data_IF_538016673505
#
_entry.id   IF_538016673505
#
_cell.length_a   1.000
_cell.length_b   1.000
_cell.length_c   1.000
_cell.angle_alpha   90.00
_cell.angle_beta   90.00
_cell.angle_gamma   90.00
#
_symmetry.space_group_name_H-M   'P 1'
#
loop_
_entity.id
_entity.type
_entity.pdbx_description
1 polymer ?
#
# COMPACT_ATOMS: atom_id res chain seq x y z
N UNK A 1 13.76 14.80 14.90
CA UNK A 1 14.35 13.44 15.75
C UNK A 1 12.42 12.96 16.34
N UNK A 2 12.62 13.64 16.96
CA UNK A 2 10.89 12.85 17.93
C UNK A 2 10.21 12.69 17.51
N UNK A 3 9.48 13.54 16.66
CA UNK A 3 8.16 13.77 15.74
C UNK A 3 8.31 12.57 14.57
N UNK A 4 9.83 11.88 14.31
CA UNK A 4 9.76 11.02 13.67
C UNK A 4 9.71 9.89 13.92
N UNK A 5 10.40 9.72 15.78
CA UNK A 5 10.74 8.23 16.26
C UNK A 5 9.02 7.91 16.94
N UNK A 6 8.04 9.40 16.89
CA UNK A 6 6.47 9.09 17.65
C UNK A 6 6.42 8.57 15.74
N UNK A 7 5.95 8.84 15.07
CA UNK A 7 5.56 8.00 13.64
C UNK A 7 5.47 7.06 13.55
N UNK A 8 7.03 6.87 13.80
CA UNK A 8 7.49 5.35 13.61
C UNK A 8 6.75 4.29 14.74
N UNK A 9 7.17 4.66 15.90
CA UNK A 9 6.59 3.50 17.22
C UNK A 9 5.09 3.90 17.57
N UNK A 10 4.84 5.00 17.40
CA UNK A 10 3.25 5.05 17.99
C UNK A 10 2.28 4.24 16.48
N UNK A 11 2.95 3.15 15.70
CA UNK A 11 2.78 2.58 14.79
C UNK A 11 2.12 0.91 15.21
N UNK A 12 1.19 0.71 14.99
CA UNK A 12 1.43 -0.65 15.78
C UNK A 12 1.72 -1.47 14.81
N UNK A 13 1.70 -1.54 13.09
CA UNK A 13 2.32 -1.99 12.14
C UNK A 13 3.63 -2.93 12.54
N UNK A 14 4.32 -1.79 12.91
CA UNK A 14 6.09 -2.36 13.26
C UNK A 14 5.71 -3.18 14.22
N UNK A 15 5.24 -3.05 15.61
CA UNK A 15 5.10 -3.87 16.34
C UNK A 15 4.51 -5.25 16.13
N UNK A 16 4.06 -5.62 14.78
CA UNK A 16 3.18 -6.36 14.78
C UNK A 16 4.24 -6.96 13.72
N UNK A 17 5.02 -6.25 13.12
CA UNK A 17 6.08 -6.78 12.08
C UNK A 17 7.47 -7.60 13.11
N UNK A 18 7.62 -6.81 14.14
CA UNK A 18 8.71 -7.67 15.19
C UNK A 18 8.24 -9.06 15.88
N UNK A 19 7.01 -8.67 16.26
CA UNK A 19 6.16 -10.00 16.57
C UNK A 19 6.29 -11.36 15.45
N UNK A 20 5.87 -11.39 14.29
CA UNK A 20 5.79 -12.05 13.35
C UNK A 20 7.49 -12.81 13.16
N UNK A 21 8.35 -11.61 12.95
CA UNK A 21 9.15 -11.38 12.08
C UNK A 21 10.33 -10.15 12.52
N UNK A 22 11.46 -10.70 13.48
CA UNK A 22 12.24 -9.60 13.62
C UNK A 22 13.22 -9.13 13.18
N UNK A 23 13.46 -9.86 12.22
CA UNK A 23 14.31 -9.56 10.53
C UNK A 23 13.25 -8.42 9.96
N UNK A 24 12.69 -8.87 9.71
CA UNK A 24 11.32 -8.15 8.70
C UNK A 24 11.03 -6.42 9.93
N UNK A 25 11.20 -7.09 10.57
CA UNK A 25 10.48 -5.33 11.56
C UNK A 25 12.33 -5.00 12.12
N UNK A 26 13.46 -5.08 11.65
CA UNK A 26 14.46 -4.55 11.75
C UNK A 26 14.65 -3.69 10.14
N UNK A 27 14.40 -4.50 9.09
CA UNK A 27 14.54 -3.84 7.71
C UNK A 27 13.55 -2.89 7.70
N UNK A 28 12.16 -3.19 8.45
CA UNK A 28 11.24 -2.29 7.95
C UNK A 28 11.81 -0.69 8.41
N UNK A 29 12.32 -0.57 9.82
CA UNK A 29 13.04 0.11 10.75
C UNK A 29 13.94 0.82 10.40
N UNK A 30 15.16 -0.12 9.89
CA UNK A 30 16.31 0.57 9.28
C UNK A 30 16.03 1.38 7.83
N UNK A 31 14.99 0.85 7.10
CA UNK A 31 14.61 1.35 5.26
C UNK A 31 14.01 2.99 5.68
N UNK A 32 13.06 2.86 6.71
CA UNK A 32 12.42 3.85 7.09
C UNK A 32 13.33 5.28 7.79
N UNK A 33 14.66 4.76 8.66
CA UNK A 33 15.65 5.54 9.17
C UNK A 33 16.42 6.12 7.99
N UNK A 34 16.83 5.08 7.35
CA UNK A 34 17.85 5.39 6.58
C UNK A 34 16.89 6.70 5.23
N UNK A 35 15.97 5.90 4.79
CA UNK A 35 15.10 6.97 3.67
C UNK A 35 15.00 8.79 4.60
N UNK A 36 14.34 8.49 5.73
CA UNK A 36 14.10 9.87 6.18
C UNK A 36 15.38 10.42 6.38
N UNK A 37 16.19 10.45 6.99
CA UNK A 37 17.86 10.84 6.74
C UNK A 37 18.07 11.59 5.62
N UNK A 38 17.75 11.08 4.20
CA UNK A 38 17.79 11.09 3.19
C UNK A 38 17.31 11.98 2.70
N UNK A 39 16.08 11.93 2.92
CA UNK A 39 14.48 12.85 2.12
C UNK A 39 14.68 14.35 1.90
N UNK A 40 16.08 14.95 3.16
CA UNK A 40 15.97 16.11 2.39
C UNK A 40 17.63 16.50 0.99
N UNK A 41 17.93 15.30 0.96
CA UNK A 41 18.61 15.62 -0.09
C UNK A 41 18.08 14.85 -1.60
N UNK A 42 18.83 15.63 -2.74
CA UNK A 42 18.02 15.10 -3.99
C UNK A 42 18.72 13.68 -4.59
N UNK A 43 20.03 13.45 -3.78
CA UNK A 43 20.59 11.92 -4.04
C UNK A 43 19.74 11.20 -3.40
N UNK A 44 19.69 9.69 -4.10
CA UNK A 44 19.24 8.82 -3.00
C UNK A 44 20.53 7.78 -2.56
N UNK A 45 20.40 7.94 -1.21
CA UNK A 45 21.78 7.14 -0.56
C UNK A 45 21.80 5.54 -0.78
N UNK A 46 22.59 5.15 -1.30
CA UNK A 46 23.16 4.25 -1.04
C UNK A 46 23.00 2.73 -0.44
N UNK A 47 23.39 2.84 1.06
CA UNK A 47 22.25 2.74 2.23
C UNK A 47 21.15 2.12 2.44
N UNK A 48 20.29 3.67 1.99
CA UNK A 48 19.13 3.22 1.39
C UNK A 48 18.51 2.50 0.77
N UNK A 49 18.84 2.57 -0.25
CA UNK A 49 18.84 1.78 -1.64
C UNK A 49 19.10 0.02 -1.28
N UNK A 50 19.98 0.08 -0.19
CA UNK A 50 20.48 -1.25 0.00
C UNK A 50 19.38 -1.87 1.07
N UNK A 51 18.82 -1.75 2.09
CA UNK A 51 17.87 -1.71 2.91
C UNK A 51 16.43 -1.41 2.15
N UNK A 52 16.14 -0.91 1.53
CA UNK A 52 15.42 -0.97 0.52
C UNK A 52 15.18 -2.25 -0.60
N UNK A 53 16.19 -2.64 -1.50
CA UNK A 53 16.47 -4.23 -2.13
C UNK A 53 16.25 -5.02 -0.85
N UNK A 54 16.88 -5.04 0.04
CA UNK A 54 17.02 -6.34 0.78
C UNK A 54 15.39 -6.78 1.61
N UNK A 55 14.52 -5.44 1.60
CA UNK A 55 13.45 -5.60 2.34
C UNK A 55 12.84 -5.94 0.76
N UNK A 56 12.69 -5.28 -0.38
CA UNK A 56 11.64 -6.13 -1.61
C UNK A 56 12.12 -7.50 -1.81
N UNK A 57 13.66 -7.93 -1.25
CA UNK A 57 13.77 -9.35 -1.37
C UNK A 57 12.87 -10.11 -0.88
N UNK A 58 13.15 -9.86 0.65
CA UNK A 58 12.09 -10.37 1.64
C UNK A 58 10.86 -10.29 1.40
N UNK A 59 10.07 -9.36 0.75
CA UNK A 59 8.35 -9.08 0.22
C UNK A 59 8.26 -9.98 -0.61
N UNK A 60 8.96 -10.36 -1.48
CA UNK A 60 8.99 -11.88 -2.42
C UNK A 60 8.79 -12.71 -1.86
N UNK A 61 9.64 -12.83 -1.17
CA UNK A 61 9.34 -14.51 -0.86
C UNK A 61 8.90 -14.57 1.00
N UNK A 62 8.13 -14.16 1.63
CA UNK A 62 7.03 -14.37 1.96
C UNK A 62 5.76 -13.54 1.97
N UNK A 63 5.14 -12.80 0.36
CA UNK A 63 3.97 -12.45 -0.43
C UNK A 63 3.67 -14.25 -1.33
N UNK A 64 2.53 -14.60 -0.64
CA UNK A 64 1.95 -15.94 -1.43
C UNK A 64 1.52 -15.49 -2.88
N UNK A 65 2.32 -16.30 -3.60
CA UNK A 65 2.14 -16.05 -4.99
C UNK A 65 1.00 -16.30 -5.63
N UNK A 66 0.41 -16.14 -6.47
CA UNK A 66 -0.46 -16.32 -7.17
C UNK A 66 -0.67 -16.08 -8.79
N UNK A 67 -0.36 -17.06 -9.20
CA UNK A 67 -0.70 -17.73 -10.51
C UNK A 67 -0.83 -16.64 -11.41
N UNK A 68 0.19 -15.86 -12.42
CA UNK A 68 -0.47 -14.55 -13.22
C UNK A 68 -1.14 -15.08 -14.67
N UNK A 69 -0.94 -16.38 -15.12
CA UNK A 69 -1.64 -17.11 -15.96
C UNK A 69 -2.86 -17.57 -15.58
N UNK A 70 -2.78 -18.56 -15.03
CA UNK A 70 -3.30 -19.33 -14.25
C UNK A 70 -4.64 -19.42 -13.91
N UNK A 71 -6.41 -19.32 -14.13
CA UNK A 71 -7.31 -19.29 -13.47
C UNK A 71 -7.61 -20.14 -12.27
N UNK A 72 -8.01 -20.06 -11.60
CA UNK A 72 -8.32 -21.04 -10.32
C UNK A 72 -10.22 -21.23 -10.90
N UNK A 73 -10.67 -22.65 -10.29
CA UNK A 73 -11.87 -23.15 -11.26
C UNK A 73 -13.49 -21.93 -10.67
N UNK A 74 -13.17 -21.22 -9.90
CA UNK A 74 -14.15 -20.37 -9.02
C UNK A 74 -13.70 -19.06 -10.31
N UNK A 75 -12.29 -18.52 -10.59
CA UNK A 75 -12.11 -17.55 -11.68
C UNK A 75 -12.75 -18.13 -12.90
N UNK A 76 -11.97 -19.07 -13.57
CA UNK A 76 -12.94 -19.67 -14.72
C UNK A 76 -14.47 -19.73 -14.61
N UNK A 77 -14.62 -20.16 -13.59
CA UNK A 77 -16.85 -20.02 -13.86
C UNK A 77 -16.83 -18.79 -13.84
N UNK A 78 -16.25 -17.88 -13.18
CA UNK A 78 -16.84 -16.17 -13.15
C UNK A 78 -16.73 -15.71 -14.50
N UNK A 79 -15.46 -16.38 -15.11
CA UNK A 79 -15.23 -15.73 -16.41
C UNK A 79 -15.88 -16.56 -17.41
N UNK A 80 -16.61 -18.11 -17.77
CA UNK A 80 -17.59 -18.34 -18.06
C UNK A 80 -18.53 -17.63 -18.02
N UNK A 81 -19.10 -17.27 -16.90
CA UNK A 81 -20.73 -16.67 -17.01
C UNK A 81 -20.27 -14.97 -17.39
N UNK A 82 -19.03 -14.38 -17.27
CA UNK A 82 -19.28 -12.89 -17.88
C UNK A 82 -19.19 -13.11 -19.62
N UNK A 83 -18.36 -14.63 -20.01
CA UNK A 83 -18.99 -14.64 -21.44
C UNK A 83 -19.90 -14.82 -22.17
N UNK A 84 -20.96 -15.50 -21.55
CA UNK A 84 -21.85 -15.76 -21.85
C UNK A 84 -23.03 -14.70 -21.65
N UNK A 85 -22.73 -13.40 -21.11
CA UNK A 85 -23.26 -12.36 -21.60
C UNK A 85 -22.99 -11.46 -22.50
N UNK A 86 -21.66 -11.58 -22.98
CA UNK A 86 -21.59 -10.66 -24.33
C UNK A 86 -21.63 -11.38 -25.58
N UNK A 87 -22.84 -10.69 -26.34
CA UNK A 87 -23.30 -11.07 -27.68
C UNK A 87 -21.94 -10.91 -28.45
N UNK A 88 -21.90 -12.24 -29.64
CA UNK A 88 -20.52 -11.60 -30.73
C UNK A 88 -20.88 -10.43 -31.26
N UNK A 89 -19.99 -9.81 -31.78
CA UNK A 89 -20.28 -8.59 -32.36
C UNK A 89 -20.56 -8.52 -34.20
N UNK A 90 -21.19 -8.54 -35.37
CA UNK A 90 -21.22 -8.65 -36.88
C UNK A 90 -20.96 -7.10 -37.00
N UNK A 91 -20.10 -8.16 -38.69
CA UNK A 91 -19.24 -6.57 -39.02
C UNK A 91 -19.79 -7.83 -40.73
N UNK A 92 -20.55 -7.01 -41.53
CA UNK A 92 -21.36 -6.90 -42.52
C UNK A 92 -20.33 -6.42 -43.73
N UNK A 93 -19.47 -7.67 -44.69
CA UNK A 93 -18.67 -7.49 -45.68
C UNK A 93 -19.42 -8.24 -46.97
N UNK A 94 -19.19 -8.05 -48.33
CA UNK A 94 -19.62 -7.89 -49.14
C UNK A 94 -21.29 -9.24 -49.27
N UNK A 95 -22.24 -8.40 -48.43
CA UNK A 95 -23.14 -9.43 -48.33
C UNK A 95 -23.46 -10.19 -47.18
N UNK A 96 -22.33 -10.79 -46.70
CA UNK A 96 -21.77 -11.61 -45.70
C UNK A 96 -21.65 -11.02 -44.50
N UNK A 97 -22.41 -12.03 -43.22
CA UNK A 97 -22.41 -11.12 -42.15
C UNK A 97 -21.38 -11.82 -41.26
N UNK A 98 -20.10 -11.28 -40.60
CA UNK A 98 -19.44 -12.31 -39.98
C UNK A 98 -19.27 -12.04 -38.66
N UNK A 99 -19.80 -12.68 -37.82
CA UNK A 99 -19.70 -12.56 -36.29
C UNK A 99 -18.41 -13.08 -35.38
N UNK A 100 -17.87 -11.63 -34.60
CA UNK A 100 -16.62 -12.14 -34.14
C UNK A 100 -16.74 -11.75 -32.74
N UNK A 101 -16.31 -12.96 -32.02
CA UNK A 101 -16.51 -13.15 -30.73
C UNK A 101 -15.57 -12.24 -30.10
N UNK A 102 -15.08 -10.94 -29.60
CA UNK A 102 -14.49 -9.88 -29.07
C UNK A 102 -14.15 -10.32 -28.72
N UNK A 103 -15.30 -10.59 -27.46
CA UNK A 103 -15.05 -10.61 -25.79
C UNK A 103 -14.40 -12.25 -25.43
N UNK A 104 -14.88 -13.28 -25.97
CA UNK A 104 -13.72 -14.36 -25.74
C UNK A 104 -12.01 -14.24 -26.38
N UNK A 105 -12.04 -13.26 -27.12
CA UNK A 105 -10.96 -13.42 -27.77
C UNK A 105 -9.97 -12.21 -26.76
N UNK A 106 -10.53 -11.58 -25.80
CA UNK A 106 -9.51 -10.59 -24.89
C UNK A 106 -9.85 -11.24 -23.87
N UNK A 107 -11.15 -11.78 -22.90
CA UNK A 107 -11.19 -12.66 -21.99
C UNK A 107 -10.32 -13.44 -21.81
N UNK A 108 -10.30 -14.35 -22.82
CA UNK A 108 -9.42 -15.75 -22.89
C UNK A 108 -7.85 -15.61 -22.95
N UNK A 109 -7.36 -14.49 -23.38
CA UNK A 109 -6.20 -14.48 -23.89
C UNK A 109 -5.15 -14.69 -22.34
N UNK A 110 -3.86 -14.82 -22.33
CA UNK A 110 -3.37 -15.00 -20.87
C UNK A 110 -2.74 -13.49 -20.90
N UNK A 111 -2.18 -12.82 -22.13
CA UNK A 111 -2.25 -11.40 -21.78
C UNK A 111 -2.71 -10.81 -21.36
N UNK A 112 -4.66 -10.65 -21.31
CA UNK A 112 -5.23 -10.23 -20.95
C UNK A 112 -5.52 -10.33 -19.68
N UNK A 113 -5.15 -11.70 -18.92
CA UNK A 113 -5.33 -12.44 -17.85
C UNK A 113 -4.14 -11.65 -17.15
N UNK A 114 -2.99 -11.59 -17.88
CA UNK A 114 -1.66 -11.34 -17.00
C UNK A 114 -2.43 -9.58 -16.43
N UNK A 115 -2.78 -8.79 -17.76
CA UNK A 115 -2.67 -7.50 -17.46
C UNK A 115 -3.84 -7.25 -16.71
N UNK A 116 -5.12 -8.14 -16.19
CA UNK A 116 -5.94 -7.94 -15.60
C UNK A 116 -5.38 -8.06 -13.92
N UNK A 117 -4.70 -9.25 -13.78
CA UNK A 117 -4.16 -9.47 -12.16
C UNK A 117 -3.08 -7.98 -12.06
N UNK A 118 -2.14 -7.82 -12.72
CA UNK A 118 -1.41 -6.96 -12.65
C UNK A 118 -1.77 -5.90 -12.14
N UNK A 119 -2.60 -5.21 -12.95
CA UNK A 119 -4.12 -4.37 -12.49
C UNK A 119 -4.54 -4.13 -11.46
N UNK A 120 -5.40 -5.58 -11.10
CA UNK A 120 -5.93 -5.86 -9.79
C UNK A 120 -4.81 -5.72 -8.59
N UNK A 121 -4.08 -5.85 -8.54
CA UNK A 121 -2.82 -6.32 -7.35
C UNK A 121 -2.04 -4.40 -7.35
N UNK A 122 -1.94 -3.99 -8.37
CA UNK A 122 -1.69 -2.38 -8.49
C UNK A 122 -2.61 -1.92 -7.65
N UNK A 123 -3.97 -2.02 -8.14
CA UNK A 123 -5.15 -1.27 -7.35
C UNK A 123 -5.70 -1.14 -6.12
N UNK A 124 -5.17 -2.61 -6.03
CA UNK A 124 -5.51 -3.27 -4.16
C UNK A 124 -4.42 -2.48 -3.41
N UNK A 125 -2.64 -2.86 -4.07
CA UNK A 125 -1.60 -1.88 -3.12
C UNK A 125 -1.86 -0.52 -3.37
N UNK A 126 -2.39 0.24 -4.36
CA UNK A 126 -2.10 1.76 -3.65
C UNK A 126 -3.89 2.36 -2.86
N UNK A 127 -4.66 1.35 -2.49
CA UNK A 127 -5.91 1.58 -2.28
C UNK A 127 -5.77 2.37 -0.68
N UNK A 128 -5.82 3.26 -0.13
CA UNK A 128 -5.59 3.69 0.87
C UNK A 128 -6.58 3.25 1.83
N UNK A 129 -7.52 2.83 2.02
CA UNK A 129 -8.12 2.01 2.54
C UNK A 129 -7.53 1.03 3.37
N UNK A 130 -6.84 -0.01 2.67
CA UNK A 130 -6.48 -1.03 3.41
C UNK A 130 -5.07 -0.74 4.29
N UNK A 131 -4.47 0.22 4.39
CA UNK A 131 -3.74 1.15 5.14
C UNK A 131 -4.04 1.68 6.47
N UNK A 132 -5.25 2.28 6.37
CA UNK A 132 -6.04 3.06 7.45
C UNK A 132 -7.13 2.99 8.17
N UNK A 133 -7.89 1.64 6.74
CA UNK A 133 -9.43 1.53 7.56
C UNK A 133 -9.59 0.10 7.73
N UNK A 134 -10.48 -0.33 8.28
CA UNK A 134 -10.41 -2.03 8.18
C UNK A 134 -11.63 -2.23 7.49
N UNK A 135 -11.63 -3.17 6.51
CA UNK A 135 -12.42 -3.57 5.50
C UNK A 135 -13.34 -4.05 6.08
N UNK A 136 -14.95 -3.60 5.01
CA UNK A 136 -16.02 -4.57 5.36
C UNK A 136 -15.67 -5.97 5.03
N UNK A 137 -16.43 -7.20 6.28
CA UNK A 137 -15.89 -8.44 5.80
C UNK A 137 -16.83 -8.98 4.18
N UNK A 138 -17.40 -8.10 4.33
CA UNK A 138 -18.03 -8.87 2.38
C UNK A 138 -16.65 -7.90 1.73
N UNK A 139 -16.00 -6.85 1.66
CA UNK A 139 -15.47 -6.75 0.58
C UNK A 139 -14.52 -7.42 0.47
N UNK A 140 -13.64 -7.92 1.49
CA UNK A 140 -12.73 -9.09 1.11
C UNK A 140 -12.62 -10.39 1.80
N UNK A 141 -13.93 -10.44 1.35
CA UNK A 141 -13.69 -12.17 1.64
C UNK A 141 -13.07 -13.73 1.52
N UNK A 142 -12.10 -14.04 2.68
CA UNK A 142 -11.14 -14.65 1.99
C UNK A 142 -9.76 -13.69 2.64
N UNK A 143 -9.56 -12.36 2.60
CA UNK A 143 -8.43 -11.63 2.74
C UNK A 143 -7.73 -12.05 4.49
N UNK A 144 -6.94 -12.30 4.69
CA UNK A 144 -6.49 -11.92 5.95
C UNK A 144 -5.82 -10.36 6.15
N UNK A 145 -6.29 -9.24 7.27
CA UNK A 145 -6.36 -8.31 7.30
C UNK A 145 -4.80 -7.99 7.84
N UNK A 146 -4.03 -7.08 7.18
CA UNK A 146 -2.75 -6.82 8.11
C UNK A 146 -2.98 -6.05 9.12
N UNK A 147 -2.32 -5.39 9.67
CA UNK A 147 -2.23 -4.68 10.49
C UNK A 147 -2.06 -3.16 10.30
N UNK A 148 -2.64 -1.89 10.81
CA UNK A 148 -2.80 -0.92 10.11
C UNK A 148 -2.32 0.60 10.42
N UNK A 149 -2.21 1.40 10.15
CA UNK A 149 -2.03 2.63 10.49
C UNK A 149 -3.27 2.90 11.39
N UNK A 150 -2.67 3.68 12.81
CA UNK A 150 -3.66 4.68 13.10
C UNK A 150 -4.49 5.71 12.51
N UNK A 151 -5.83 5.38 12.40
CA UNK A 151 -6.39 6.39 11.34
C UNK A 151 -6.23 7.98 11.54
N UNK A 152 -5.71 8.75 12.53
CA UNK A 152 -5.50 10.02 12.89
C UNK A 152 -4.08 10.14 12.25
N UNK A 153 -3.58 9.42 12.16
CA UNK A 153 -2.16 9.48 10.65
C UNK A 153 -2.55 10.26 9.12
N UNK A 154 -4.01 9.62 8.91
CA UNK A 154 -4.59 9.59 7.64
C UNK A 154 -4.44 10.76 6.86
N UNK A 155 -5.11 12.32 7.76
CA UNK A 155 -5.09 14.05 7.31
C UNK A 155 -3.55 14.35 7.39
N UNK A 156 -2.39 13.69 8.37
CA UNK A 156 -0.81 14.16 8.25
C UNK A 156 -0.32 12.84 6.51
N UNK A 157 -0.96 12.18 6.59
CA UNK A 157 -0.25 11.56 5.42
C UNK A 157 -0.88 12.16 4.08
N UNK A 158 -1.97 12.65 4.17
CA UNK A 158 -2.49 13.24 2.25
C UNK A 158 -1.55 14.73 2.59
N UNK A 159 -1.36 15.90 3.45
CA UNK A 159 -1.29 16.49 3.48
C UNK A 159 0.57 16.39 3.31
N UNK A 160 1.57 15.24 3.65
CA UNK A 160 2.54 15.06 3.54
C UNK A 160 2.87 14.63 2.09
N UNK A 161 1.99 13.89 1.50
CA UNK A 161 2.28 13.27 0.22
C UNK A 161 1.83 14.77 -0.54
N UNK A 162 1.11 15.67 -0.79
CA UNK A 162 1.32 16.77 -1.10
C UNK A 162 2.79 17.62 -1.38
N UNK A 163 3.10 17.55 -0.01
CA UNK A 163 4.40 18.38 0.96
C UNK A 163 5.93 17.49 -0.12
N UNK A 164 5.80 16.01 -0.31
CA UNK A 164 6.51 15.41 -0.88
C UNK A 164 6.63 15.91 -2.53
N UNK A 165 5.44 15.79 -2.91
CA UNK A 165 5.56 16.06 -4.35
C UNK A 165 6.16 17.01 -5.03
N UNK A 166 5.73 18.65 -4.12
CA UNK A 166 5.98 19.75 -4.32
C UNK A 166 7.39 19.87 -3.45
N UNK A 167 8.32 19.76 -2.83
CA UNK A 167 9.36 19.94 -1.82
C UNK A 167 10.24 18.81 -2.27
N UNK A 168 10.28 17.72 -2.61
CA UNK A 168 11.24 16.94 -2.45
C UNK A 168 11.47 16.19 -3.91
N UNK A 169 12.42 15.68 -3.84
CA UNK A 169 13.31 14.73 -4.91
C UNK A 169 12.02 13.78 -5.40
N UNK A 170 11.72 13.98 -6.74
CA UNK A 170 10.87 13.23 -7.41
C UNK A 170 11.27 11.32 -7.90
N UNK A 171 12.84 11.94 -7.87
CA UNK A 171 13.24 10.32 -7.62
C UNK A 171 13.28 9.16 -6.78
N UNK A 172 13.28 10.14 -5.17
CA UNK A 172 12.64 9.20 -4.13
C UNK A 172 11.26 8.89 -4.15
N UNK A 173 10.49 9.76 -4.54
CA UNK A 173 8.78 9.38 -5.00
C UNK A 173 8.98 8.55 -5.58
N UNK A 174 9.77 7.94 -6.70
CA UNK A 174 9.49 6.73 -7.63
C UNK A 174 10.17 5.94 -7.17
N UNK A 175 11.47 5.76 -6.22
CA UNK A 175 12.38 5.22 -5.94
C UNK A 175 11.06 4.13 -4.53
N UNK A 176 10.90 5.13 -3.61
CA UNK A 176 10.40 4.18 -2.37
C UNK A 176 8.78 3.99 -3.01
N UNK A 177 8.26 4.61 -3.72
CA UNK A 177 6.63 4.04 -3.65
C UNK A 177 6.61 2.88 -5.02
N UNK A 178 7.16 3.83 -6.22
CA UNK A 178 6.78 2.94 -7.29
C UNK A 178 7.45 1.72 -7.49
N UNK A 179 8.60 1.79 -6.94
CA UNK A 179 9.54 0.16 -7.06
C UNK A 179 9.22 -1.03 -6.39
N UNK A 180 8.72 -0.53 -5.06
CA UNK A 180 7.70 -1.29 -3.82
C UNK A 180 6.30 -2.06 -4.82
N UNK A 181 5.49 -0.83 -5.61
CA UNK A 181 4.31 -0.78 -6.13
C UNK A 181 4.87 -1.80 -7.60
N UNK A 182 5.66 -1.56 -8.39
CA UNK A 182 5.87 -2.91 -9.24
C UNK A 182 6.84 -3.93 -8.82
N UNK A 183 7.14 -4.61 -7.78
CA UNK A 183 6.68 -5.55 -7.28
C UNK A 183 5.76 -5.95 -7.21
N UNK A 184 4.94 -5.62 -6.15
CA UNK A 184 4.03 -5.96 -5.33
C UNK A 184 2.93 -6.45 -6.65
N UNK A 185 2.51 -5.46 -8.21
CA UNK A 185 1.70 -5.45 -9.31
C UNK A 185 1.99 -7.00 -10.20
N UNK A 186 3.28 -7.50 -9.66
CA UNK A 186 3.82 -8.71 -9.79
C UNK A 186 3.33 -9.49 -9.19
N UNK A 187 3.77 -9.40 -7.87
CA UNK A 187 3.96 -10.96 -7.31
C UNK A 187 2.44 -10.59 -6.36
N UNK A 188 1.73 -9.61 -6.15
CA UNK A 188 0.63 -9.91 -5.79
C UNK A 188 1.17 -8.89 -4.05
N UNK A 189 -0.34 -8.64 -3.30
CA UNK A 189 0.27 -8.19 -1.94
C UNK A 189 -0.17 -8.69 -0.80
N UNK A 190 -0.48 -10.43 -0.92
CA UNK A 190 -1.00 -11.14 -0.03
C UNK A 190 -0.14 -11.81 0.83
N UNK A 191 0.22 -11.14 2.35
CA UNK A 191 0.87 -11.80 3.05
C UNK A 191 0.15 -11.65 4.54
N UNK A 192 0.34 -11.99 5.67
CA UNK A 192 0.08 -11.60 6.89
C UNK A 192 0.75 -10.31 7.57
N UNK A 193 1.94 -9.99 7.05
CA UNK A 193 2.67 -8.77 7.01
C UNK A 193 1.86 -7.64 6.44
N UNK A 194 0.99 -7.56 5.16
CA UNK A 194 0.97 -7.10 4.28
C UNK A 194 1.80 -6.32 3.28
N UNK A 195 1.62 -5.23 2.55
CA UNK A 195 2.87 -4.58 1.83
C UNK A 195 3.47 -4.17 2.41
N UNK A 196 4.55 -4.90 3.44
CA UNK A 196 5.58 -3.49 4.17
C UNK A 196 6.23 -3.25 3.46
N UNK A 197 6.88 -3.31 2.31
CA UNK A 197 8.02 -2.85 0.93
C UNK A 197 7.68 -1.49 1.42
N UNK A 198 6.06 -0.70 1.37
CA UNK A 198 5.62 0.50 1.59
C UNK A 198 5.66 0.99 2.61
N UNK A 199 5.72 0.47 3.88
CA UNK A 199 6.17 1.08 4.90
C UNK A 199 6.96 2.33 5.29
N UNK A 200 8.24 2.06 4.54
CA UNK A 200 9.05 3.35 4.67
C UNK A 200 8.60 4.51 4.00
N UNK A 201 7.87 4.67 2.62
CA UNK A 201 7.24 5.74 2.51
C UNK A 201 6.12 6.11 3.15
N UNK A 202 5.56 5.58 3.80
CA UNK A 202 3.99 5.59 4.44
C UNK A 202 4.94 6.27 5.65
N UNK A 203 5.69 6.18 6.54
CA UNK A 203 6.14 6.46 7.47
C UNK A 203 6.49 7.93 7.20
N UNK A 204 7.27 8.11 6.18
CA UNK A 204 8.00 9.30 6.13
C UNK A 204 7.16 10.54 5.42
N UNK A 205 6.16 10.14 4.45
CA UNK A 205 5.26 11.19 4.62
C UNK A 205 4.21 11.79 5.30
N UNK A 206 4.06 10.54 6.05
CA UNK A 206 3.07 11.25 7.27
C UNK A 206 4.35 11.34 8.49
N UNK A 207 5.34 11.43 8.30
CA UNK A 207 6.68 12.33 9.19
C UNK A 207 6.28 13.63 8.67
N UNK A 208 6.61 14.24 7.40
CA UNK A 208 6.27 15.45 6.52
C UNK A 208 5.75 15.92 7.33
N UNK A 209 4.09 15.73 6.71
CA UNK A 209 2.64 16.40 6.88
C UNK A 209 3.01 16.68 8.39
N UNK A 210 2.79 15.91 9.52
CA UNK A 210 3.67 15.85 10.72
C UNK A 210 4.00 17.04 11.53
N UNK A 211 5.10 16.76 10.96
CA UNK A 211 6.03 18.21 11.41
C UNK A 211 5.52 19.23 10.55
N UNK A 212 5.19 19.45 10.08
CA UNK A 212 4.86 20.54 9.23
C UNK A 212 3.67 21.27 9.57
N UNK A 213 2.32 20.81 10.00
CA UNK A 213 1.29 20.81 10.31
C UNK A 213 1.43 21.40 12.07
N UNK A 214 2.59 20.64 12.76
CA UNK A 214 2.88 20.69 13.97
C UNK A 214 3.52 22.38 13.81
N UNK A 215 4.87 22.77 13.17
CA UNK A 215 5.39 23.94 13.13
C UNK A 215 4.27 24.95 13.02
N UNK A 216 3.50 24.97 11.89
CA UNK A 216 2.79 26.01 11.27
C UNK A 216 1.55 26.21 12.17
N UNK A 217 0.94 25.36 12.87
CA UNK A 217 -0.27 25.31 13.53
C UNK A 217 -0.26 24.80 14.92
N UNK A 218 0.46 24.11 15.06
CA UNK A 218 -0.14 22.73 16.49
C UNK A 218 0.90 23.65 17.64
N UNK A 219 1.88 24.23 17.10
CA UNK A 219 3.08 25.19 17.78
C UNK A 219 2.34 26.45 18.56
N UNK A 220 1.60 27.13 17.60
CA UNK A 220 0.46 28.69 17.94
C UNK A 220 -0.63 28.27 18.89
N UNK A 221 -1.20 26.47 18.75
CA UNK A 221 -2.05 26.63 20.00
C UNK A 221 -2.12 26.87 21.68
N UNK A 222 -2.50 27.24 22.05
CA UNK A 222 -2.71 26.98 23.70
C UNK A 222 -2.38 26.07 24.44
N UNK A 223 -1.62 25.75 25.41
CA UNK A 223 -1.53 25.06 26.17
C UNK A 223 -2.42 23.66 26.23
N UNK A 224 -3.70 24.33 26.92
CA UNK A 224 -5.20 23.49 27.01
C UNK A 224 -5.63 22.94 25.60
N UNK A 225 -5.40 23.78 24.68
CA UNK A 225 -5.96 22.81 22.98
C UNK A 225 -4.61 21.71 23.34
N UNK A 226 -3.33 21.99 22.90
CA UNK A 226 -2.37 20.86 23.20
C UNK A 226 -2.72 19.53 24.03
N UNK A 227 -3.00 19.99 24.69
CA UNK A 227 -3.12 19.08 26.18
C UNK A 227 -4.91 17.89 25.73
N UNK A 228 -6.02 19.16 25.00
CA UNK A 228 -6.98 17.91 24.49
C UNK A 228 -6.70 17.50 23.77
N UNK A 229 -5.49 17.30 22.50
CA UNK A 229 -5.90 16.84 21.15
C UNK A 229 -4.24 15.76 21.45
N UNK A 230 -3.61 16.13 22.69
CA UNK A 230 -2.99 14.76 22.49
C UNK A 230 -3.72 13.64 23.58
N UNK A 231 -5.04 14.48 24.51
CA UNK A 231 -5.39 13.25 24.87
C UNK A 231 -6.33 12.45 24.27
N UNK A 232 -7.14 13.27 23.31
CA UNK A 232 -7.16 12.78 22.26
C UNK A 232 -6.72 11.70 20.94
N UNK A 233 -5.51 11.99 20.66
CA UNK A 233 -4.52 10.82 20.09
C UNK A 233 -4.34 10.33 20.98
N UNK A 234 -4.17 10.13 22.31
CA UNK A 234 -3.92 9.08 23.32
C UNK A 234 -5.01 7.98 22.76
N UNK A 235 -6.20 8.38 23.48
CA UNK A 235 -7.51 7.61 23.09
C UNK A 235 -7.91 6.86 22.44
N UNK A 236 -8.08 7.77 20.89
CA UNK A 236 -7.60 6.70 19.53
C UNK A 236 -6.78 5.93 19.56
N UNK A 237 -5.62 5.92 20.07
CA UNK A 237 -4.28 4.89 20.25
C UNK A 237 -4.99 3.50 20.63
N UNK A 238 -5.32 3.90 22.30
CA UNK A 238 -5.83 3.05 23.09
C UNK A 238 -6.74 2.30 22.57
N UNK A 239 -7.97 2.81 21.93
CA UNK A 239 -9.13 2.26 21.30
C UNK A 239 -8.43 1.84 19.99
N UNK A 240 -7.33 1.90 19.12
CA UNK A 240 -6.82 1.19 18.48
C UNK A 240 -6.52 -0.16 18.73
N UNK A 241 -5.50 -0.19 19.57
CA UNK A 241 -4.68 -1.25 20.46
C UNK A 241 -6.16 -2.42 20.66
N UNK A 242 -7.19 -1.66 21.69
CA UNK A 242 -8.06 -2.81 21.97
C UNK A 242 -8.39 -3.59 21.01
N UNK A 243 -9.12 -2.86 19.83
CA UNK A 243 -9.63 -4.10 18.55
C UNK A 243 -8.72 -4.75 18.34
N UNK A 244 -7.16 -4.28 17.87
CA UNK A 244 -5.54 -5.23 17.16
C UNK A 244 -6.10 -6.78 18.44
N UNK A 245 -6.09 -6.32 19.84
CA UNK A 245 -5.84 -7.46 20.59
C UNK A 245 -6.75 -8.51 20.37
N UNK A 246 -8.37 -8.45 20.05
CA UNK A 246 -9.26 -9.01 20.03
C UNK A 246 -9.24 -9.73 17.96
#
# INVERSE_FOLDING_TARGET
MVIFLFVLFANLWIWRAFSLNFIIGTLMLATSIFFHLTLSSSKISKISLLFLVLLLIFQWQTTNKVSLTYLDNDEQRVQKMRLQEYPPIHITFANKNIWIPVAHWFEERNETIVAGRIANNFFQTIDINQYFFASHPRERVGVKEFEKFPYFFLLPFLYGLALFLTKFSKKQFLVFLFLPLGLLSLVGYQNDLGPYSLFPFFVSTIFLGTKDLHDKFFKKFPLRVKAIIIILILLIFIQTIGYASN
#
